data_IF_139871769383
#
_entry.id   IF_139871769383
#
_cell.length_a   1.000
_cell.length_b   1.000
_cell.length_c   1.000
_cell.angle_alpha   90.00
_cell.angle_beta   90.00
_cell.angle_gamma   90.00
#
_symmetry.space_group_name_H-M   'P 1'
#
loop_
_entity.id
_entity.type
_entity.pdbx_description
1 polymer ?
#
# COMPACT_ATOMS: atom_id res chain seq x y z
N UNK A 1 -17.75 -14.80 -3.24
CA UNK A 1 -16.91 -13.71 -3.89
C UNK A 1 -15.35 -14.11 -2.97
N UNK A 2 -14.31 -13.91 -3.51
CA UNK A 2 -12.68 -14.48 -3.02
C UNK A 2 -12.66 -13.11 -1.83
N UNK A 3 -12.06 -13.90 -0.53
CA UNK A 3 -11.58 -12.87 0.02
C UNK A 3 -9.95 -12.95 0.56
N UNK A 4 -9.50 -12.05 0.63
CA UNK A 4 -7.83 -11.84 1.35
C UNK A 4 -7.92 -12.24 2.43
N UNK A 5 -6.64 -13.49 2.52
CA UNK A 5 -6.32 -13.96 3.66
C UNK A 5 -5.40 -13.17 4.99
N UNK A 6 -6.02 -13.67 6.26
CA UNK A 6 -5.43 -12.82 7.10
C UNK A 6 -4.10 -12.27 7.20
N UNK A 7 -3.07 -12.86 6.47
CA UNK A 7 -1.46 -12.73 5.97
C UNK A 7 -1.56 -11.58 4.74
N UNK A 8 -2.55 -11.82 4.38
CA UNK A 8 -2.60 -10.74 2.60
C UNK A 8 -3.45 -9.27 3.84
N UNK A 9 -4.39 -9.44 4.44
CA UNK A 9 -4.91 -7.72 5.02
C UNK A 9 -3.89 -7.46 5.75
N UNK A 10 -3.25 -8.38 6.78
CA UNK A 10 -2.19 -7.66 7.45
C UNK A 10 -1.33 -7.11 6.65
N UNK A 11 -0.82 -7.78 5.39
CA UNK A 11 0.21 -7.10 4.36
C UNK A 11 -0.20 -5.86 3.90
N UNK A 12 -1.92 -5.49 3.29
CA UNK A 12 -2.00 -4.39 3.51
C UNK A 12 -2.32 -3.45 3.64
N UNK A 13 -2.41 -3.29 5.84
CA UNK A 13 -2.25 -2.88 7.12
C UNK A 13 -0.74 -2.26 6.83
N UNK A 14 0.49 -3.24 6.74
CA UNK A 14 1.56 -2.52 6.78
C UNK A 14 1.72 -1.66 5.50
N UNK A 15 1.38 -2.12 4.56
CA UNK A 15 1.57 -0.91 3.08
C UNK A 15 1.05 0.12 3.13
N UNK A 16 -0.55 0.43 3.82
CA UNK A 16 -1.00 1.66 4.25
C UNK A 16 -0.14 2.30 5.56
N UNK A 17 0.02 1.76 6.82
CA UNK A 17 1.26 2.61 7.97
C UNK A 17 1.79 2.85 7.37
N UNK A 18 3.13 2.10 6.59
CA UNK A 18 4.30 2.80 6.06
C UNK A 18 4.20 4.12 5.17
N UNK A 19 3.13 3.97 4.39
CA UNK A 19 2.41 5.44 3.39
C UNK A 19 2.30 6.45 4.04
N UNK A 20 1.23 6.13 5.35
CA UNK A 20 0.53 7.11 6.07
C UNK A 20 1.96 7.97 6.99
N UNK A 21 2.94 7.28 7.03
CA UNK A 21 4.23 7.34 8.05
C UNK A 21 4.93 8.01 7.33
N UNK A 22 5.19 7.82 6.21
CA UNK A 22 6.31 8.71 4.79
C UNK A 22 5.32 10.05 5.12
N UNK A 23 3.82 10.19 4.50
CA UNK A 23 3.54 11.42 4.69
C UNK A 23 3.55 12.30 5.79
N UNK A 24 3.42 11.71 6.82
CA UNK A 24 3.48 12.35 8.25
C UNK A 24 5.07 13.13 8.17
N UNK A 25 5.65 12.15 8.30
CA UNK A 25 7.47 12.58 8.27
C UNK A 25 7.67 13.51 6.68
N UNK A 26 7.33 13.52 5.54
CA UNK A 26 7.45 14.43 4.93
C UNK A 26 7.15 16.28 4.97
N UNK A 27 5.55 15.60 5.33
CA UNK A 27 4.48 16.78 5.87
C UNK A 27 5.11 17.57 7.31
N UNK A 28 6.25 16.83 8.04
CA UNK A 28 6.81 17.29 9.76
C UNK A 28 5.87 17.53 10.19
N UNK A 29 4.66 17.13 10.08
CA UNK A 29 3.59 16.80 11.36
C UNK A 29 1.96 15.51 11.18
N UNK A 30 1.52 15.55 12.36
CA UNK A 30 0.59 14.47 12.32
C UNK A 30 -0.28 14.75 10.72
N UNK A 31 -0.77 13.91 10.34
CA UNK A 31 -2.00 13.87 9.61
C UNK A 31 -2.89 12.93 9.58
N UNK A 32 -4.08 13.04 9.77
CA UNK A 32 -5.34 12.51 9.56
C UNK A 32 -5.05 10.96 8.60
N UNK A 33 -5.89 10.05 9.36
CA UNK A 33 -5.77 9.34 8.48
C UNK A 33 -7.01 9.66 7.33
N UNK A 34 -6.69 9.01 6.29
CA UNK A 34 -7.52 9.25 4.79
C UNK A 34 -6.80 8.22 4.21
N UNK A 35 -7.50 6.97 3.60
CA UNK A 35 -7.16 5.78 2.91
C UNK A 35 -7.58 6.22 1.31
N UNK A 36 -7.86 7.41 0.71
CA UNK A 36 -7.47 8.03 -0.59
C UNK A 36 -6.23 8.05 -0.93
N UNK A 37 -6.55 9.34 0.11
CA UNK A 37 -4.39 9.58 0.27
C UNK A 37 -3.37 8.93 -0.15
N UNK A 38 -3.77 8.35 1.38
CA UNK A 38 -2.90 6.80 1.33
C UNK A 38 -2.71 5.69 0.50
N UNK A 39 -3.56 5.52 -0.48
CA UNK A 39 -3.58 4.68 -1.52
C UNK A 39 -3.20 5.66 -2.53
N UNK A 40 -3.06 6.64 -3.06
CA UNK A 40 -2.39 7.59 -4.49
C UNK A 40 -1.06 7.37 -3.98
N UNK A 41 -0.19 7.67 -2.59
CA UNK A 41 0.94 7.76 -2.23
C UNK A 41 1.30 5.86 -2.30
N UNK A 42 0.40 4.83 -2.46
CA UNK A 42 0.76 3.34 -2.23
C UNK A 42 0.76 3.20 -4.01
N UNK A 43 0.54 3.48 -4.66
CA UNK A 43 0.19 3.21 -5.83
C UNK A 43 1.40 3.80 -6.45
N UNK A 44 2.18 5.00 -5.98
CA UNK A 44 3.44 5.54 -6.83
C UNK A 44 4.55 4.74 -6.19
N UNK A 45 4.50 4.11 -5.03
CA UNK A 45 5.56 3.20 -4.41
C UNK A 45 5.42 2.07 -5.00
N UNK A 46 3.81 1.69 -5.03
CA UNK A 46 4.29 0.57 -6.04
C UNK A 46 4.79 0.16 -7.47
N UNK A 47 4.74 1.39 -8.12
CA UNK A 47 5.07 1.37 -9.26
C UNK A 47 6.88 1.38 -9.53
N UNK A 48 6.71 1.89 -8.39
CA UNK A 48 8.71 1.94 -8.05
C UNK A 48 9.02 0.87 -8.07
N UNK A 49 8.55 0.25 -7.09
CA UNK A 49 9.11 -1.31 -6.60
C UNK A 49 9.00 -1.91 -7.11
N UNK A 50 7.49 -2.53 -8.06
CA UNK A 50 7.11 -3.32 -8.49
C UNK A 50 7.61 -3.05 -10.43
N UNK A 51 7.12 -1.89 -10.89
CA UNK A 51 7.43 -1.64 -11.92
C UNK A 51 9.26 -1.39 -12.43
N UNK A 52 9.67 -0.57 -11.88
CA UNK A 52 10.65 0.20 -12.07
C UNK A 52 11.51 -0.42 -11.75
N UNK A 53 11.67 -1.44 -10.56
CA UNK A 53 12.79 -1.69 -9.50
C UNK A 53 12.65 -3.55 -9.74
N UNK A 54 11.41 -3.87 -10.15
CA UNK A 54 11.08 -5.62 -9.97
C UNK A 54 11.45 -6.29 -8.99
N UNK A 55 11.43 -5.64 -7.80
CA UNK A 55 11.66 -6.10 -6.75
C UNK A 55 10.72 -7.08 -6.30
N UNK A 56 9.48 -6.88 -6.18
CA UNK A 56 8.37 -7.66 -6.04
C UNK A 56 7.06 -7.52 -6.74
N UNK A 57 6.26 -8.68 -6.77
CA UNK A 57 5.00 -8.37 -8.04
C UNK A 57 3.84 -7.49 -7.16
N UNK A 58 3.04 -7.03 -7.74
CA UNK A 58 2.28 -6.14 -7.05
C UNK A 58 1.02 -6.95 -6.13
N UNK A 59 0.69 -8.04 -6.14
CA UNK A 59 0.04 -9.09 -5.61
C UNK A 59 0.74 -9.51 -4.12
N UNK A 60 2.33 -9.43 -4.19
CA UNK A 60 3.15 -9.57 -2.73
C UNK A 60 3.49 -7.91 -1.85
N UNK A 61 3.43 -6.78 -2.98
CA UNK A 61 3.13 -5.96 -2.75
C UNK A 61 1.94 -5.44 -1.96
N UNK A 62 0.86 -5.06 -2.81
CA UNK A 62 -0.19 -4.70 -2.33
C UNK A 62 -1.65 -5.99 -2.44
N UNK A 63 -1.52 -7.17 -1.84
CA UNK A 63 -2.87 -8.02 -2.31
C UNK A 63 -3.88 -7.73 -2.45
N UNK A 64 -4.97 -8.17 -3.45
CA UNK A 64 -5.85 -7.16 -3.70
C UNK A 64 -6.79 -8.89 -4.18
N UNK A 65 -8.24 -8.53 -4.10
CA UNK A 65 -8.87 -9.52 -4.65
C UNK A 65 -9.33 -9.26 -6.39
N UNK A 66 -8.69 -10.21 -6.84
CA UNK A 66 -9.42 -10.30 -8.65
C UNK A 66 -10.93 -10.46 -8.92
N UNK A 67 -11.56 -9.25 -9.47
CA UNK A 67 -13.00 -9.59 -9.52
C UNK A 67 -12.65 -10.30 -10.79
N UNK A 68 -13.20 -11.35 -10.61
CA UNK A 68 -13.08 -12.23 -12.41
C UNK A 68 -14.23 -11.99 -12.57
#
# INVERSE_FOLDING_TARGET
>A
MAELSKAQLGRQDAVHNACHALIEELAGQKVKWDIEQIGEVADVVQGIVCDKLGLMTEMEFMPYVEEG
#
